data_IF_027023551247
#
_entry.id   IF_027023551247
#
_cell.length_a   1.000
_cell.length_b   1.000
_cell.length_c   1.000
_cell.angle_alpha   90.00
_cell.angle_beta   90.00
_cell.angle_gamma   90.00
#
_symmetry.space_group_name_H-M   'P 1'
#
loop_
_entity.id
_entity.type
_entity.pdbx_description
1 polymer ?
#
# COMPACT_ATOMS: atom_id res chain seq x y z
N UNK A 1 -67.93 5.70 19.31
CA UNK A 1 -67.56 4.73 20.21
C UNK A 1 -66.49 3.97 19.19
N UNK A 2 -65.36 4.43 19.16
CA UNK A 2 -64.41 4.12 18.34
C UNK A 2 -63.80 2.79 18.50
N UNK A 3 -63.58 1.13 17.73
CA UNK A 3 -62.79 0.06 18.07
C UNK A 3 -62.35 -0.52 16.43
N UNK A 4 -61.05 0.13 16.01
CA UNK A 4 -59.72 -0.44 16.17
C UNK A 4 -59.45 -1.61 15.41
N UNK A 5 -58.92 -1.74 14.57
CA UNK A 5 -57.52 -2.64 13.89
C UNK A 5 -58.01 -4.19 13.89
N UNK A 6 -57.23 -4.41 12.14
CA UNK A 6 -56.34 -5.46 11.82
C UNK A 6 -55.81 -5.16 10.20
N UNK A 7 -54.81 -4.83 10.09
CA UNK A 7 -53.57 -5.28 10.11
C UNK A 7 -53.40 -6.02 9.15
N UNK A 8 -52.95 -5.71 7.88
CA UNK A 8 -52.27 -6.32 6.91
C UNK A 8 -51.08 -5.68 6.19
N UNK A 9 -49.92 -5.16 7.34
CA UNK A 9 -48.78 -4.55 6.29
C UNK A 9 -48.09 -5.51 5.77
N UNK A 10 -47.85 -5.93 4.28
CA UNK A 10 -47.23 -6.87 3.76
C UNK A 10 -46.10 -6.32 3.98
N UNK A 11 -44.79 -6.98 4.51
CA UNK A 11 -43.31 -7.03 4.47
C UNK A 11 -42.66 -7.11 3.10
N UNK A 12 -42.54 -5.98 2.25
CA UNK A 12 -41.65 -6.00 1.62
C UNK A 12 -39.64 -5.98 1.91
N UNK A 13 -39.57 -7.10 2.75
CA UNK A 13 -38.51 -6.77 3.36
C UNK A 13 -37.52 -7.33 1.75
N UNK A 14 -37.33 -6.56 0.79
CA UNK A 14 -36.24 -6.52 0.45
C UNK A 14 -34.61 -6.69 0.78
N UNK A 15 -34.85 -7.89 0.90
CA UNK A 15 -33.25 -8.56 0.86
C UNK A 15 -31.97 -7.57 -0.04
N UNK A 16 -31.33 -6.65 0.87
CA UNK A 16 -30.43 -5.80 0.50
C UNK A 16 -29.70 -7.47 -0.13
N UNK A 17 -29.21 -7.75 -0.53
CA UNK A 17 -28.18 -8.70 -0.86
C UNK A 17 -27.01 -7.83 -1.25
N UNK A 18 -26.69 -7.53 -0.30
CA UNK A 18 -25.60 -5.87 -0.46
C UNK A 18 -24.64 -6.30 -1.55
N UNK A 19 -24.30 -5.03 -1.98
CA UNK A 19 -23.19 -4.90 -2.73
C UNK A 19 -22.05 -5.63 -2.22
N UNK A 20 -21.20 -6.21 -2.15
CA UNK A 20 -20.12 -7.42 -1.64
C UNK A 20 -19.04 -6.09 -2.04
N UNK A 21 -18.82 -5.38 -1.02
CA UNK A 21 -18.03 -3.90 -1.60
C UNK A 21 -17.00 -4.68 -1.57
N UNK A 22 -15.94 -5.10 -2.13
CA UNK A 22 -15.08 -5.60 -2.72
C UNK A 22 -13.76 -4.78 -2.29
N UNK A 23 -13.39 -5.08 -1.00
CA UNK A 23 -12.42 -4.16 -0.21
C UNK A 23 -10.93 -5.10 -0.47
N UNK A 24 -9.90 -4.17 -0.43
CA UNK A 24 -8.88 -4.95 -0.76
C UNK A 24 -8.05 -4.55 0.62
N UNK A 25 -7.60 -5.21 1.62
CA UNK A 25 -6.30 -5.28 2.00
C UNK A 25 -5.27 -4.95 1.49
N UNK A 26 -4.91 -3.55 1.91
CA UNK A 26 -3.32 -3.22 1.49
C UNK A 26 -2.37 -2.54 2.44
N UNK A 27 -0.86 -2.98 2.71
CA UNK A 27 0.02 -2.41 3.83
C UNK A 27 1.19 -1.91 2.57
N UNK A 28 1.32 -0.74 3.11
CA UNK A 28 2.48 0.29 2.50
C UNK A 28 3.28 0.20 3.58
N UNK A 29 4.56 0.05 3.28
CA UNK A 29 6.24 0.19 3.75
C UNK A 29 6.89 1.26 3.42
N UNK A 30 7.44 2.46 4.51
CA UNK A 30 8.33 2.83 3.87
C UNK A 30 9.72 2.70 4.18
N UNK A 31 10.64 1.93 3.30
CA UNK A 31 12.20 1.36 3.68
C UNK A 31 13.51 1.68 3.57
N UNK A 32 14.02 2.40 4.36
CA UNK A 32 15.37 2.89 3.97
C UNK A 32 16.14 2.11 3.52
N UNK A 33 16.66 1.88 2.68
CA UNK A 33 17.45 0.83 1.79
C UNK A 33 18.79 1.33 1.30
N UNK A 34 20.21 0.96 2.54
CA UNK A 34 21.77 2.07 2.48
C UNK A 34 22.76 0.76 2.54
N UNK A 35 23.66 1.57 1.97
CA UNK A 35 24.85 0.93 2.01
C UNK A 35 26.26 2.06 2.73
N UNK A 36 25.78 2.79 3.32
CA UNK A 36 26.65 3.60 4.38
C UNK A 36 27.12 2.67 5.72
N UNK A 37 28.19 2.24 5.66
CA UNK A 37 29.01 2.02 6.65
C UNK A 37 28.85 2.35 8.38
N UNK A 38 28.01 2.89 8.12
CA UNK A 38 28.12 3.63 9.61
C UNK A 38 26.61 3.24 9.79
N UNK A 39 25.50 2.42 9.03
CA UNK A 39 24.56 2.00 9.54
C UNK A 39 24.89 0.79 9.91
N UNK A 40 23.78 0.30 10.93
CA UNK A 40 24.25 -1.44 11.11
C UNK A 40 23.46 -1.84 10.23
N UNK A 41 24.44 -3.27 9.20
CA UNK A 41 24.23 -3.83 8.35
C UNK A 41 22.71 -4.82 8.91
N UNK A 42 22.15 -5.57 8.10
CA UNK A 42 20.55 -5.92 8.16
C UNK A 42 19.50 -6.33 7.80
N UNK A 43 18.72 -6.34 7.90
CA UNK A 43 17.14 -6.34 7.79
C UNK A 43 16.87 -5.90 8.90
N UNK A 44 15.61 -4.75 9.13
CA UNK A 44 14.80 -4.96 10.75
C UNK A 44 14.03 -5.68 10.90
N UNK A 45 13.94 -6.02 11.82
CA UNK A 45 13.16 -8.02 11.99
C UNK A 45 11.79 -7.58 11.83
N UNK A 46 11.08 -6.26 11.79
CA UNK A 46 9.74 -5.72 11.50
C UNK A 46 9.49 -6.18 9.83
N UNK A 47 10.23 -5.98 9.01
CA UNK A 47 10.26 -6.51 7.80
C UNK A 47 10.55 -8.17 7.00
N UNK A 48 10.47 -8.91 8.48
CA UNK A 48 10.45 -10.30 8.24
C UNK A 48 9.21 -11.02 7.40
N UNK A 49 7.94 -10.37 7.31
CA UNK A 49 6.58 -10.53 6.51
C UNK A 49 6.84 -10.43 4.88
N UNK A 50 8.08 -9.65 4.56
CA UNK A 50 8.81 -9.31 3.28
C UNK A 50 10.15 -9.86 3.06
N UNK A 51 10.58 -10.31 3.90
CA UNK A 51 12.21 -10.96 3.39
C UNK A 51 12.33 -11.39 2.41
N UNK A 52 11.67 -12.51 1.59
CA UNK A 52 11.62 -12.99 0.25
C UNK A 52 11.77 -12.32 -0.87
N UNK A 53 11.03 -10.72 -0.60
CA UNK A 53 11.08 -9.89 -1.91
C UNK A 53 12.10 -8.97 -1.60
N UNK A 54 12.41 -8.72 -0.50
CA UNK A 54 13.63 -7.96 -0.26
C UNK A 54 14.65 -8.69 -0.65
N UNK A 55 15.28 -9.82 -0.45
CA UNK A 55 16.43 -10.91 -0.98
C UNK A 55 16.25 -10.86 -2.35
N UNK A 56 14.88 -11.26 -3.04
CA UNK A 56 15.10 -11.03 -4.46
C UNK A 56 15.12 -9.53 -5.15
N UNK A 57 15.13 -8.80 -4.66
CA UNK A 57 15.50 -7.37 -5.22
C UNK A 57 16.77 -7.45 -4.53
N UNK A 58 17.24 -7.83 -3.61
CA UNK A 58 18.73 -7.15 -2.96
C UNK A 58 19.84 -7.83 -4.30
N UNK A 59 19.33 -8.89 -4.93
CA UNK A 59 20.37 -9.38 -5.94
C UNK A 59 20.68 -8.93 -6.88
N UNK A 60 19.68 -7.28 -7.34
CA UNK A 60 19.77 -6.78 -8.39
C UNK A 60 20.30 -5.20 -7.77
N UNK A 61 19.69 -5.16 -6.27
CA UNK A 61 20.41 -3.90 -5.73
C UNK A 61 20.73 -3.71 -4.56
N UNK A 62 22.17 -4.64 -4.34
CA UNK A 62 22.57 -5.02 -3.03
C UNK A 62 22.87 -3.83 -1.83
N UNK A 63 21.55 -3.57 -1.29
CA UNK A 63 21.88 -2.66 -0.20
C UNK A 63 22.29 -3.58 0.90
N UNK A 64 23.24 -2.75 1.89
CA UNK A 64 23.46 -3.64 3.34
C UNK A 64 22.69 -4.11 4.45
N UNK A 65 21.79 -2.75 4.27
CA UNK A 65 21.13 -2.64 5.63
C UNK A 65 19.26 -2.34 5.04
N UNK A 66 18.48 -2.49 5.48
CA UNK A 66 17.06 -1.95 5.27
C UNK A 66 16.53 -1.76 6.65
N UNK A 67 15.88 -0.91 6.80
CA UNK A 67 15.11 -0.32 8.33
C UNK A 67 14.02 0.24 7.93
N UNK A 68 12.91 -0.05 8.32
CA UNK A 68 11.24 0.55 8.43
C UNK A 68 11.43 1.68 8.90
N UNK A 69 10.48 2.79 8.39
CA UNK A 69 10.87 4.37 8.40
C UNK A 69 9.32 4.34 9.06
N UNK A 70 8.50 3.57 8.23
CA UNK A 70 6.82 3.76 8.39
C UNK A 70 5.95 2.80 7.70
N UNK A 71 5.30 2.09 8.09
CA UNK A 71 4.27 1.73 7.83
C UNK A 71 3.02 1.81 8.12
N UNK A 72 1.53 1.56 7.04
CA UNK A 72 -0.13 1.69 7.04
C UNK A 72 -0.54 0.88 6.42
N UNK A 73 -1.44 0.54 7.09
CA UNK A 73 -2.47 -0.94 6.11
C UNK A 73 -4.10 -0.09 6.26
N UNK A 74 -4.22 -0.15 4.83
CA UNK A 74 -5.73 0.04 4.87
C UNK A 74 -6.59 -0.93 4.48
N UNK A 75 -7.83 -0.88 4.38
CA UNK A 75 -9.16 -1.53 4.18
C UNK A 75 -9.66 -0.46 2.62
N UNK A 76 -8.94 -0.80 1.19
CA UNK A 76 -9.88 0.47 0.75
C UNK A 76 -10.86 -0.31 0.10
N UNK A 77 -11.99 0.37 0.15
CA UNK A 77 -13.11 0.06 -1.27
C UNK A 77 -12.25 0.48 -2.41
N UNK A 78 -13.03 0.03 -3.59
CA UNK A 78 -12.90 -0.29 -5.29
C UNK A 78 -12.80 1.34 -5.53
N UNK A 79 -11.13 1.69 -6.00
CA UNK A 79 -11.25 2.79 -6.91
C UNK A 79 -10.92 4.19 -5.82
N UNK A 80 -11.46 4.07 -4.39
CA UNK A 80 -10.68 5.01 -3.09
C UNK A 80 -9.34 5.04 -3.18
N UNK A 81 -8.45 6.08 -3.23
CA UNK A 81 -7.64 6.14 -2.86
C UNK A 81 -7.22 6.20 -0.96
N UNK A 82 -6.07 5.58 -0.82
CA UNK A 82 -5.30 6.24 0.12
C UNK A 82 -4.18 7.21 -0.35
N UNK A 83 -3.44 7.96 0.88
CA UNK A 83 -2.21 8.74 0.69
C UNK A 83 -1.32 8.37 2.42
N UNK A 84 -0.36 8.29 2.09
CA UNK A 84 0.40 7.94 2.49
C UNK A 84 2.09 9.29 2.68
N UNK A 85 1.82 9.48 4.00
CA UNK A 85 3.02 10.44 3.82
C UNK A 85 4.60 9.94 3.92
N UNK A 86 5.33 10.22 2.84
CA UNK A 86 6.95 9.81 2.83
C UNK A 86 7.96 11.20 3.02
N UNK A 87 9.09 10.33 3.60
CA UNK A 87 10.45 11.07 3.88
C UNK A 87 10.63 12.05 2.58
N UNK A 88 11.16 13.05 2.95
CA UNK A 88 11.83 14.01 1.96
C UNK A 88 10.53 15.47 1.24
N UNK A 89 9.48 15.11 2.25
CA UNK A 89 8.04 16.43 2.24
C UNK A 89 7.74 15.09 0.20
N UNK A 90 6.87 14.53 0.77
CA UNK A 90 6.24 13.34 -0.48
C UNK A 90 5.47 13.06 -0.09
N UNK A 91 4.50 12.65 -1.27
CA UNK A 91 3.05 11.69 -0.59
C UNK A 91 3.04 10.31 -1.72
N UNK A 92 2.89 9.18 -1.28
CA UNK A 92 1.86 8.07 -2.12
C UNK A 92 0.38 8.10 -2.19
N UNK A 93 -0.24 8.21 -3.32
CA UNK A 93 -1.29 7.87 -3.50
C UNK A 93 -1.50 5.97 -3.72
N UNK A 94 -2.34 5.54 -3.49
CA UNK A 94 -2.55 4.57 -3.94
C UNK A 94 -3.93 3.84 -3.91
N UNK A 95 -4.44 3.26 -5.27
CA UNK A 95 -5.64 3.38 -5.39
C UNK A 95 -6.12 2.02 -6.10
N UNK A 96 -6.77 1.02 -5.57
CA UNK A 96 -7.42 -0.41 -6.04
C UNK A 96 -8.41 0.33 -7.41
N UNK A 97 -7.39 -0.29 -8.57
CA UNK A 97 -8.32 -0.11 -10.02
C UNK A 97 -9.03 -1.52 -10.53
N UNK A 98 -8.38 -2.85 -10.17
CA UNK A 98 -8.98 -4.15 -10.57
C UNK A 98 -8.60 -5.10 -9.06
N UNK A 99 -9.98 -5.97 -9.48
CA UNK A 99 -9.86 -7.24 -8.17
C UNK A 99 -10.23 -8.16 -8.90
N UNK A 100 -9.30 -9.26 -9.74
CA UNK A 100 -8.97 -9.97 -10.45
C UNK A 100 -9.86 -11.60 -9.68
N UNK A 101 -10.85 -12.59 -10.12
CA UNK A 101 -11.63 -13.22 -9.62
C UNK A 101 -9.98 -14.49 -8.89
N UNK A 102 -8.86 -14.29 -9.41
CA UNK A 102 -8.37 -15.18 -9.04
C UNK A 102 -7.47 -14.28 -7.79
N UNK A 103 -8.13 -12.60 -7.16
CA UNK A 103 -7.46 -12.43 -5.99
C UNK A 103 -6.43 -11.42 -6.47
N UNK A 104 -6.02 -11.79 -7.70
CA UNK A 104 -4.84 -10.47 -8.25
C UNK A 104 -5.43 -9.63 -7.85
N UNK A 105 -4.93 -8.19 -7.79
CA UNK A 105 -5.03 -6.64 -7.98
C UNK A 105 -3.80 -6.10 -9.09
N UNK A 106 -5.06 -5.08 -9.33
CA UNK A 106 -4.26 -3.81 -10.47
C UNK A 106 -4.21 -2.43 -9.50
N UNK A 107 -3.10 -1.91 -8.52
CA UNK A 107 -2.85 -1.05 -7.96
C UNK A 107 -2.59 0.28 -8.54
N UNK A 108 -3.19 1.56 -8.62
CA UNK A 108 -2.80 2.30 -9.52
C UNK A 108 -1.59 3.41 -8.28
N UNK A 109 -0.69 4.10 -8.79
CA UNK A 109 0.37 4.59 -7.64
C UNK A 109 1.07 5.48 -8.30
N UNK A 110 0.85 6.83 -7.79
CA UNK A 110 1.11 7.93 -7.85
C UNK A 110 2.12 8.48 -6.71
N UNK A 111 3.22 8.84 -6.87
CA UNK A 111 4.36 9.52 -6.21
C UNK A 111 4.25 11.38 -6.60
N UNK A 112 3.92 11.87 -5.33
CA UNK A 112 3.68 13.17 -5.20
C UNK A 112 4.90 14.05 -4.60
N UNK A 113 5.57 15.20 -5.00
CA UNK A 113 6.30 16.29 -3.65
C UNK A 113 7.27 16.21 -4.60
N UNK A 114 8.63 16.59 -3.49
CA UNK A 114 9.96 17.04 -3.47
C UNK A 114 9.90 18.58 -3.95
N UNK A 115 9.37 18.60 -5.25
CA UNK A 115 9.13 20.74 -5.49
C UNK A 115 7.82 20.32 -6.61
N UNK A 116 6.94 21.74 -6.43
CA UNK A 116 5.66 22.38 -6.61
C UNK A 116 5.62 21.80 -8.55
N UNK A 117 7.02 21.93 -8.95
CA UNK A 117 6.51 22.26 -10.38
C UNK A 117 7.30 20.89 -10.92
N UNK A 118 7.22 20.01 -10.21
CA UNK A 118 8.20 18.62 -11.02
C UNK A 118 7.48 17.29 -10.18
N UNK A 119 6.10 17.55 -9.33
CA UNK A 119 5.59 17.07 -8.41
C UNK A 119 5.23 15.61 -8.43
N UNK A 120 5.25 15.04 -9.83
CA UNK A 120 5.06 13.69 -9.91
C UNK A 120 6.19 12.98 -10.65
N UNK A 121 6.58 11.92 -9.53
CA UNK A 121 7.74 11.36 -9.50
C UNK A 121 7.49 10.11 -10.25
N UNK A 122 6.28 10.02 -9.76
CA UNK A 122 6.01 7.78 -10.51
C UNK A 122 4.15 8.25 -10.92
N UNK A 123 4.14 7.59 -12.22
CA UNK A 123 2.40 7.55 -12.35
C UNK A 123 2.69 5.88 -13.34
N UNK A 124 2.08 4.98 -12.33
CA UNK A 124 2.31 3.91 -12.80
C UNK A 124 0.78 2.49 -12.35
N UNK A 125 0.78 1.69 -13.14
CA UNK A 125 -0.14 0.34 -12.78
C UNK A 125 1.03 -0.76 -12.47
N UNK A 126 0.49 -1.01 -11.03
CA UNK A 126 1.27 -2.63 -11.00
C UNK A 126 0.53 -3.67 -11.18
N UNK A 127 0.37 -4.92 -11.21
CA UNK A 127 -0.29 -6.12 -10.96
C UNK A 127 0.29 -6.56 -9.45
N UNK A 128 -0.45 -7.11 -8.84
CA UNK A 128 0.36 -7.67 -7.40
C UNK A 128 -0.70 -8.78 -7.17
N UNK A 129 -0.28 -10.28 -7.20
CA UNK A 129 -0.66 -11.32 -7.13
C UNK A 129 -1.44 -11.33 -5.64
N UNK A 130 -2.10 -11.99 -5.32
CA UNK A 130 -2.82 -12.09 -4.20
C UNK A 130 -2.07 -12.66 -3.21
N UNK A 131 -1.37 -11.99 -1.76
CA UNK A 131 -0.79 -12.29 -0.55
C UNK A 131 0.68 -11.57 -1.09
N UNK A 132 0.70 -10.85 -2.63
CA UNK A 132 2.32 -10.74 -3.09
C UNK A 132 2.47 -9.47 -2.85
N UNK A 133 3.95 -9.07 -2.70
CA UNK A 133 4.57 -7.58 -2.33
C UNK A 133 5.00 -7.05 -3.60
N UNK A 134 4.82 -5.98 -4.44
CA UNK A 134 5.88 -5.40 -4.65
C UNK A 134 6.92 -4.37 -4.16
N UNK A 135 8.23 -4.13 -4.40
CA UNK A 135 9.22 -3.07 -4.56
C UNK A 135 9.23 -2.26 -5.35
N UNK A 136 8.76 -0.29 -5.06
CA UNK A 136 8.72 -0.10 -6.00
C UNK A 136 9.97 1.25 -5.21
N UNK A 137 11.04 2.05 -5.88
CA UNK A 137 12.11 3.25 -5.36
C UNK A 137 12.98 2.97 -5.81
N UNK A 138 13.78 3.80 -5.08
CA UNK A 138 14.96 4.13 -5.74
C UNK A 138 15.51 5.66 -5.46
N UNK A 139 14.28 6.03 -5.09
CA UNK A 139 14.76 7.73 -4.71
C UNK A 139 15.79 8.10 -3.45
N UNK A 140 15.66 9.20 -3.09
CA UNK A 140 16.85 9.51 -2.33
C UNK A 140 16.13 9.48 -0.77
N UNK A 141 15.77 8.61 0.39
CA UNK A 141 15.10 9.26 2.34
C UNK A 141 14.90 10.72 2.22
N UNK A 142 15.61 11.46 1.94
CA UNK A 142 16.42 12.75 2.21
C UNK A 142 16.89 13.03 1.08
N UNK A 143 15.92 14.15 -0.29
CA UNK A 143 16.79 14.54 -1.33
C UNK A 143 17.94 15.30 -0.81
N UNK A 144 18.38 15.83 0.32
CA UNK A 144 19.46 16.44 0.73
C UNK A 144 20.34 15.75 1.87
N UNK A 145 20.66 14.73 1.88
CA UNK A 145 21.37 14.13 2.44
C UNK A 145 21.20 12.47 1.59
N UNK A 146 22.35 12.30 0.68
CA UNK A 146 22.79 11.28 -0.05
C UNK A 146 23.07 9.92 1.14
N UNK A 147 23.45 10.20 2.19
CA UNK A 147 23.96 9.41 3.54
C UNK A 147 22.80 8.65 3.65
N UNK A 148 21.38 9.11 3.90
CA UNK A 148 20.31 9.16 4.46
C UNK A 148 19.69 7.66 3.60
N UNK A 149 20.47 7.62 2.43
CA UNK A 149 20.14 6.20 1.79
C UNK A 149 18.94 6.11 0.51
N UNK A 150 18.34 5.34 0.02
CA UNK A 150 17.35 4.93 -0.98
C UNK A 150 16.17 4.91 -0.34
N UNK A 151 15.04 5.43 -0.78
CA UNK A 151 13.64 4.73 -0.25
C UNK A 151 13.02 3.82 -0.80
N UNK A 152 12.79 2.72 -0.03
CA UNK A 152 12.28 1.89 -0.95
C UNK A 152 10.51 1.83 -0.32
N UNK A 153 9.71 1.56 -1.19
CA UNK A 153 7.86 1.42 -0.78
C UNK A 153 7.83 0.32 -1.38
N UNK A 154 7.44 -0.53 -0.32
CA UNK A 154 6.73 -1.84 -0.16
C UNK A 154 5.05 -2.04 -0.30
N UNK A 155 4.17 -2.31 -1.26
CA UNK A 155 3.11 -2.29 -1.44
C UNK A 155 2.66 -3.97 -1.36
N UNK A 156 2.12 -4.33 -0.12
CA UNK A 156 1.49 -5.80 -0.24
C UNK A 156 0.08 -5.69 -0.15
N UNK A 157 -0.58 -6.37 -0.95
CA UNK A 157 -2.30 -7.22 -0.47
C UNK A 157 -1.64 -8.02 0.35
N UNK A 158 -2.26 -8.03 1.27
CA UNK A 158 -2.98 -8.86 2.69
C UNK A 158 -4.03 -9.58 2.40
N UNK A 159 -3.88 -10.53 2.85
CA UNK A 159 -4.63 -11.77 2.89
C UNK A 159 -5.41 -12.05 4.14
N UNK A 160 -6.35 -12.36 4.62
CA UNK A 160 -6.91 -12.66 6.10
C UNK A 160 -6.32 -14.36 5.70
N UNK A 161 -6.39 -14.49 7.21
CA UNK A 161 -5.48 -15.84 7.24
C UNK A 161 -6.46 -16.66 7.87
#
# INVERSE_FOLDING_TARGET
MKLLLLSAALLLAQADAGISERRVRITVRAIAASNDARAPAGTDPKLQAIAPQLESFGEQFRFRSYRLLDMHTFDLDWKNAAEVELPGSRSLLVTPRQLDADGRIKVHLELLGEHPEHSRKLHTDYSIQRGGTILVGGIGVDPRDEKAGKLLIAITQEVEK
#
